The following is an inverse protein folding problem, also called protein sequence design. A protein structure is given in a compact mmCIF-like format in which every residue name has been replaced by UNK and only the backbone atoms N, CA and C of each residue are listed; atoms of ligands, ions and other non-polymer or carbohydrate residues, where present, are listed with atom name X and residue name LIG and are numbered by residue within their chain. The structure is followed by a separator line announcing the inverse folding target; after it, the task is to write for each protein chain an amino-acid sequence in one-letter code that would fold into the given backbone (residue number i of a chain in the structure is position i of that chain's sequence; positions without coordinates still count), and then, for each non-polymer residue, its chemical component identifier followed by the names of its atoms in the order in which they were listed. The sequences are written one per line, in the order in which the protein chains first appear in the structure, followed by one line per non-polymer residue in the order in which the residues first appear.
data_IF_334148437484
#
_entry.id   IF_334148437484
#
_cell.length_a   1.000
_cell.length_b   1.000
_cell.length_c   1.000
_cell.angle_alpha   90.00
_cell.angle_beta   90.00
_cell.angle_gamma   90.00
#
_symmetry.space_group_name_H-M   'P 1'
#
loop_
_entity.id
_entity.type
_entity.pdbx_description
1 polymer ?
#
# COMPACT_ATOMS: atom_id res chain seq x y z
N UNK A 1 -1.33 -11.69 -3.69
CA UNK A 1 -2.46 -11.22 -3.78
C UNK A 1 -3.19 -10.67 -2.74
N UNK A 2 -3.29 -12.38 -2.00
CA UNK A 2 -4.34 -12.41 -0.69
C UNK A 2 -4.00 -12.13 0.49
N UNK A 3 -2.62 -11.92 0.68
CA UNK A 3 -2.38 -11.22 2.15
C UNK A 3 -2.31 -9.65 2.31
N UNK A 4 -2.86 -8.88 1.25
CA UNK A 4 -3.15 -7.60 1.56
C UNK A 4 -4.26 -7.53 1.46
N UNK A 5 -4.76 -6.91 2.96
CA UNK A 5 -6.16 -6.08 3.08
C UNK A 5 -6.47 -4.83 2.29
N UNK A 6 -5.78 -4.47 1.60
CA UNK A 6 -5.98 -3.23 0.98
C UNK A 6 -5.51 -3.52 -1.10
N UNK A 7 -5.50 -4.83 -1.31
CA UNK A 7 -5.55 -5.13 -2.45
C UNK A 7 -4.52 -4.37 -3.63
N UNK A 8 -3.39 -3.80 -2.41
CA UNK A 8 -2.55 -2.51 -3.21
C UNK A 8 -0.86 -3.31 -4.10
N UNK A 9 -0.84 -4.99 -4.01
CA UNK A 9 0.08 -6.04 -4.16
C UNK A 9 -0.51 -6.06 -6.10
N UNK A 10 0.18 -5.91 -6.94
CA UNK A 10 -0.24 -6.38 -8.13
C UNK A 10 0.51 -7.45 -8.88
N UNK A 11 0.53 -8.76 -9.35
CA UNK A 11 1.24 -9.62 -10.43
C UNK A 11 1.27 -9.52 -11.45
N UNK A 12 2.28 -9.17 -12.52
CA UNK A 12 2.61 -9.14 -13.63
C UNK A 12 2.75 -10.75 -13.96
N UNK A 13 1.46 -11.28 -14.67
CA UNK A 13 1.47 -13.14 -15.14
C UNK A 13 2.89 -13.17 -16.07
N UNK A 14 3.25 -12.08 -17.20
CA UNK A 14 4.23 -12.38 -17.84
C UNK A 14 6.03 -12.42 -17.74
N UNK A 15 6.08 -11.72 -16.86
CA UNK A 15 7.43 -11.50 -16.05
C UNK A 15 7.42 -12.22 -14.52
N UNK A 16 6.61 -12.80 -14.08
CA UNK A 16 5.69 -13.33 -13.10
C UNK A 16 6.59 -12.84 -11.61
N UNK A 17 6.64 -11.50 -11.81
CA UNK A 17 7.18 -10.17 -11.12
C UNK A 17 5.86 -9.82 -10.28
N UNK A 18 5.78 -9.33 -8.95
CA UNK A 18 5.00 -8.95 -7.95
C UNK A 18 5.30 -7.39 -7.70
N UNK A 19 4.64 -6.82 -7.95
CA UNK A 19 5.19 -5.04 -8.07
C UNK A 19 4.39 -4.21 -7.26
N UNK A 20 4.46 -3.47 -6.43
CA UNK A 20 3.74 -2.49 -5.22
C UNK A 20 4.98 -1.09 -5.30
N UNK A 21 3.62 -0.41 -5.37
CA UNK A 21 4.37 1.08 -5.31
C UNK A 21 5.59 1.66 -3.86
N UNK A 22 6.78 1.80 -4.70
CA UNK A 22 7.98 1.57 -3.75
C UNK A 22 8.33 3.21 -2.80
N UNK A 23 7.08 4.15 -3.31
CA UNK A 23 7.44 5.37 -2.90
C UNK A 23 8.51 6.29 -3.64
N UNK A 24 8.47 5.70 -4.87
CA UNK A 24 9.70 6.23 -5.69
C UNK A 24 11.41 6.52 -4.67
N UNK A 25 11.74 5.63 -3.61
CA UNK A 25 12.62 6.09 -3.21
C UNK A 25 12.79 6.80 -2.12
N UNK A 26 11.23 7.76 -1.67
CA UNK A 26 11.45 8.65 -0.76
C UNK A 26 10.93 10.08 -1.63
N UNK A 27 10.74 9.99 -3.03
CA UNK A 27 10.53 11.19 -3.72
C UNK A 27 9.12 10.60 -4.87
N UNK A 28 8.04 11.19 -4.31
CA UNK A 28 6.88 10.51 -5.03
C UNK A 28 6.98 10.95 -6.17
N UNK A 29 6.70 10.39 -7.31
CA UNK A 29 6.74 11.61 -8.29
C UNK A 29 5.32 11.72 -8.82
N UNK A 30 4.36 10.90 -8.76
CA UNK A 30 3.15 11.09 -8.71
C UNK A 30 2.42 12.27 -7.86
N UNK A 31 3.13 12.54 -6.42
CA UNK A 31 2.60 13.67 -6.06
C UNK A 31 3.48 14.91 -6.94
N UNK A 32 4.49 15.17 -7.24
CA UNK A 32 4.98 15.62 -8.10
C UNK A 32 4.26 16.71 -9.57
N UNK A 33 3.62 15.26 -10.14
CA UNK A 33 3.02 15.13 -11.63
C UNK A 33 1.49 15.69 -11.25
N UNK A 34 1.07 15.83 -9.87
CA UNK A 34 -0.36 16.28 -10.23
C UNK A 34 -1.10 17.94 -10.04
N UNK A 35 -1.47 17.98 -10.72
CA UNK A 35 -1.59 19.10 -11.66
C UNK A 35 -2.93 19.85 -10.78
N UNK A 36 -3.86 18.87 -9.73
CA UNK A 36 -5.09 20.01 -9.18
C UNK A 36 -4.26 19.90 -7.54
N UNK A 37 -2.68 19.47 -7.61
CA UNK A 37 -2.27 19.37 -5.36
C UNK A 37 -3.30 18.36 -4.97
N UNK A 38 -4.17 17.57 -5.41
CA UNK A 38 -4.77 16.25 -4.97
C UNK A 38 -3.60 15.50 -3.78
N UNK A 39 -2.97 15.87 -3.94
CA UNK A 39 -2.08 14.69 -3.68
C UNK A 39 -0.62 15.59 -2.84
N UNK A 40 -0.28 15.33 -1.96
CA UNK A 40 0.66 15.83 -0.78
C UNK A 40 1.31 14.70 -0.13
N UNK A 41 2.86 15.25 0.44
CA UNK A 41 3.53 14.34 0.87
C UNK A 41 3.68 14.61 1.84
N UNK A 42 3.57 14.27 2.93
CA UNK A 42 3.65 14.72 4.33
C UNK A 42 3.93 13.49 5.43
N UNK A 43 4.03 14.09 6.70
CA UNK A 43 4.69 13.00 7.73
C UNK A 43 3.58 11.69 8.11
N UNK A 44 3.71 10.73 8.26
CA UNK A 44 2.46 9.93 8.59
C UNK A 44 1.62 10.07 9.70
N UNK A 45 2.08 10.56 10.37
CA UNK A 45 1.11 11.18 12.02
C UNK A 45 0.18 12.13 11.82
N UNK A 46 0.57 13.19 10.60
CA UNK A 46 -0.29 13.89 10.28
C UNK A 46 -1.72 13.38 9.32
N UNK A 47 -1.51 11.76 9.44
CA UNK A 47 -2.91 11.01 7.88
C UNK A 47 -2.95 10.36 8.76
N UNK A 48 -4.28 9.84 8.24
CA UNK A 48 -4.95 8.30 8.95
C UNK A 48 -4.04 6.64 9.26
N UNK A 49 -2.75 7.00 8.98
CA UNK A 49 -1.70 6.01 8.90
C UNK A 49 -2.17 4.94 10.09
N UNK A 50 -2.63 5.30 11.46
CA UNK A 50 -2.70 4.37 12.50
C UNK A 50 -3.64 3.73 12.53
N UNK A 51 -5.11 4.24 11.93
CA UNK A 51 -6.62 3.55 11.58
C UNK A 51 -5.72 2.60 10.49
N UNK A 52 -5.22 2.77 9.72
CA UNK A 52 -4.59 1.68 8.35
C UNK A 52 -4.47 0.33 9.01
N UNK A 53 -3.08 0.78 9.60
CA UNK A 53 -2.44 -0.11 10.22
C UNK A 53 -2.80 -1.18 11.07
N UNK A 54 -3.66 -0.55 12.28
CA UNK A 54 -4.92 -1.19 13.33
C UNK A 54 -6.25 -1.97 12.43
N UNK A 55 -6.51 -1.83 10.79
CA UNK A 55 -7.53 -2.16 10.17
C UNK A 55 -6.31 -3.32 9.93
N UNK A 56 -5.61 -3.48 9.34
CA UNK A 56 -4.39 -4.03 9.02
C UNK A 56 -4.21 -6.02 9.61
N UNK A 57 -3.85 -5.19 10.58
CA UNK A 57 -3.72 -6.16 11.92
C UNK A 57 -4.85 -6.77 12.14
N UNK A 58 -6.00 -6.04 12.05
CA UNK A 58 -7.17 -6.69 12.20
C UNK A 58 -7.64 -8.31 11.29
N UNK A 59 -6.92 -7.76 9.92
CA UNK A 59 -7.06 -8.62 9.07
C UNK A 59 -6.36 -9.53 8.77
N UNK A 60 -5.38 -9.98 9.35
CA UNK A 60 -4.02 -10.86 9.76
C UNK A 60 -4.53 -12.00 10.50
N UNK A 61 -4.81 -10.67 11.99
CA UNK A 61 -5.88 -11.85 12.85
C UNK A 61 -7.15 -12.77 12.52
N UNK A 62 -7.42 -12.54 11.42
CA UNK A 62 -8.54 -13.21 10.56
C UNK A 62 -8.80 -14.25 9.34
N UNK A 63 -7.24 -14.16 9.15
CA UNK A 63 -6.77 -14.99 8.10
C UNK A 63 -5.90 -16.24 8.17
N UNK A 64 -5.46 -16.10 9.42
CA UNK A 64 -4.96 -17.25 10.01
C UNK A 64 -5.09 -18.91 9.82
N UNK A 65 -5.99 -18.96 9.27
CA UNK A 65 -5.76 -20.42 8.94
C UNK A 65 -6.02 -20.89 7.42
N UNK A 66 -5.58 -19.96 6.85
CA UNK A 66 -5.24 -20.31 5.26
C UNK A 66 -3.71 -20.43 4.67
N UNK A 67 -3.36 -20.31 5.68
CA UNK A 67 -1.76 -20.60 5.21
C UNK A 67 -1.22 -22.02 6.10
N UNK A 68 -2.12 -22.97 5.77
CA UNK A 68 -1.39 -24.61 5.35
C UNK A 68 -0.68 -24.79 4.21
#
# INVERSE_FOLDING_TARGET
TIACPFGAINYDPDSGVVSKCDLCGGEPMCVQACPTTALAFVAQDSTGYQKMRSRAAAFASIEQPVIQ
#
